data_IF_666988490625
#
_entry.id   IF_666988490625
#
_cell.length_a   1.000
_cell.length_b   1.000
_cell.length_c   1.000
_cell.angle_alpha   90.00
_cell.angle_beta   90.00
_cell.angle_gamma   90.00
#
_symmetry.space_group_name_H-M   'P 1'
#
loop_
_entity.id
_entity.type
_entity.pdbx_description
1 polymer ?
#
# COMPACT_ATOMS: atom_id res chain seq x y z
N UNK A 1 13.52 -6.10 -5.84
CA UNK A 1 12.73 -6.93 -4.96
C UNK A 1 13.00 -6.47 -3.56
N UNK A 2 13.05 -5.79 -2.88
CA UNK A 2 13.89 -5.15 -1.47
C UNK A 2 12.71 -5.97 -0.80
N UNK A 3 11.15 -5.58 -0.45
CA UNK A 3 10.48 -6.22 0.42
C UNK A 3 10.28 -7.43 1.04
N UNK A 4 10.45 -8.62 -0.66
CA UNK A 4 10.16 -10.14 -0.15
C UNK A 4 11.56 -10.11 0.29
N UNK A 5 12.74 -9.55 0.26
CA UNK A 5 14.06 -9.94 0.73
C UNK A 5 14.03 -9.73 2.30
N UNK A 6 13.78 -8.41 2.41
CA UNK A 6 13.42 -8.29 4.07
C UNK A 6 12.68 -8.84 5.08
N UNK A 7 11.44 -9.54 4.34
CA UNK A 7 10.62 -10.07 5.06
C UNK A 7 11.28 -11.85 5.49
N UNK A 8 11.57 -12.21 4.18
CA UNK A 8 12.61 -13.70 4.30
C UNK A 8 13.61 -13.87 5.38
N UNK A 9 14.71 -12.53 5.15
CA UNK A 9 15.88 -12.73 5.88
C UNK A 9 15.58 -12.49 7.50
N UNK A 10 14.24 -11.32 7.94
CA UNK A 10 13.99 -11.27 9.18
C UNK A 10 13.29 -12.69 9.47
N UNK A 11 12.93 -13.52 9.15
CA UNK A 11 12.00 -14.79 9.20
C UNK A 11 12.93 -15.97 10.03
N UNK A 12 14.60 -15.75 9.15
CA UNK A 12 15.57 -16.03 8.83
C UNK A 12 16.49 -15.79 10.61
N UNK A 13 15.63 -14.88 10.94
CA UNK A 13 16.74 -14.60 12.35
C UNK A 13 17.64 -13.30 12.75
N UNK A 14 17.28 -12.54 11.18
CA UNK A 14 18.36 -11.66 10.91
C UNK A 14 18.05 -10.40 11.67
N UNK A 15 18.33 -9.22 12.21
CA UNK A 15 18.16 -8.01 12.96
C UNK A 15 18.01 -6.82 11.67
N UNK A 16 16.72 -6.04 11.75
CA UNK A 16 16.56 -5.08 10.91
C UNK A 16 17.34 -3.91 10.73
N UNK A 17 18.32 -3.97 11.25
CA UNK A 17 19.74 -3.03 11.29
C UNK A 17 20.73 -3.75 10.12
N UNK A 18 21.23 -5.23 10.31
CA UNK A 18 21.92 -5.66 9.21
C UNK A 18 21.02 -5.80 8.34
N UNK A 19 19.68 -6.11 7.72
CA UNK A 19 19.33 -6.11 6.60
C UNK A 19 19.60 -4.65 6.22
N UNK A 20 19.79 -3.79 6.79
CA UNK A 20 19.63 -2.25 6.59
C UNK A 20 20.85 -1.65 5.87
N UNK A 21 21.09 -2.57 6.78
CA UNK A 21 22.85 -2.21 6.29
C UNK A 21 23.56 -2.89 4.95
N UNK A 22 22.79 -3.84 4.79
CA UNK A 22 22.90 -4.62 3.31
C UNK A 22 22.00 -4.01 2.38
N UNK A 23 20.86 -3.96 2.31
CA UNK A 23 20.38 -2.60 1.44
C UNK A 23 20.78 -1.31 1.55
N UNK A 24 21.29 -0.83 2.50
CA UNK A 24 21.58 1.07 2.43
C UNK A 24 20.01 1.55 2.29
N UNK A 25 19.47 1.14 3.29
CA UNK A 25 18.27 1.98 3.41
C UNK A 25 18.46 1.73 4.85
N UNK A 26 17.54 3.06 5.56
CA UNK A 26 17.06 3.46 7.05
C UNK A 26 16.12 2.26 7.49
N UNK A 27 17.22 1.15 8.74
CA UNK A 27 16.41 0.62 9.34
C UNK A 27 14.80 0.63 9.90
N UNK A 28 14.41 2.32 9.92
CA UNK A 28 12.95 2.80 10.28
C UNK A 28 12.10 1.67 8.86
N UNK A 29 12.98 2.13 8.05
CA UNK A 29 12.12 1.69 6.36
C UNK A 29 12.10 0.04 6.35
N UNK A 30 12.99 -0.49 7.01
CA UNK A 30 13.20 -1.89 6.99
C UNK A 30 11.86 -2.85 7.90
N UNK A 31 12.12 -1.70 9.00
CA UNK A 31 11.01 -2.22 10.02
C UNK A 31 9.87 -2.26 9.86
N UNK A 32 9.38 -1.15 8.91
CA UNK A 32 8.21 -0.40 8.92
C UNK A 32 7.38 -1.39 7.59
N UNK A 33 8.15 -2.25 6.38
CA UNK A 33 7.94 -2.88 5.39
C UNK A 33 7.87 -4.14 5.95
N UNK A 34 8.72 -5.05 6.96
CA UNK A 34 8.43 -6.05 7.55
C UNK A 34 6.81 -5.89 8.14
N UNK A 35 6.73 -5.30 8.96
CA UNK A 35 5.24 -5.34 9.67
C UNK A 35 4.09 -4.69 8.74
N UNK A 36 4.56 -4.01 8.06
CA UNK A 36 3.21 -4.22 7.14
C UNK A 36 2.92 -5.44 6.27
N UNK A 37 3.98 -6.11 5.58
CA UNK A 37 3.72 -7.37 5.26
C UNK A 37 3.19 -8.21 6.52
N UNK A 38 3.54 -8.09 7.22
CA UNK A 38 3.50 -9.21 8.36
C UNK A 38 1.57 -9.00 8.84
N UNK A 39 1.09 -8.17 8.64
CA UNK A 39 -0.55 -7.62 8.43
C UNK A 39 -1.22 -7.93 7.64
N UNK A 40 -0.98 -8.14 6.51
CA UNK A 40 -1.31 -8.86 5.63
C UNK A 40 -1.79 -10.45 5.77
N UNK A 41 -0.90 -11.21 6.67
CA UNK A 41 -1.59 -12.50 6.35
C UNK A 41 -0.18 -13.73 6.72
N UNK A 42 -0.59 -15.23 6.54
CA UNK A 42 0.66 -15.87 5.83
C UNK A 42 1.35 -15.40 5.00
N UNK A 43 0.34 -15.39 3.73
CA UNK A 43 1.29 -15.21 2.64
C UNK A 43 0.87 -14.18 2.06
N UNK A 44 1.50 -12.58 2.36
CA UNK A 44 2.08 -11.44 1.97
C UNK A 44 1.97 -11.28 0.39
N UNK A 45 1.21 -10.26 -0.09
CA UNK A 45 1.46 -9.73 -1.22
C UNK A 45 3.01 -8.55 -1.56
N UNK A 46 3.88 -9.42 -1.93
CA UNK A 46 4.65 -8.51 -2.17
C UNK A 46 4.87 -6.74 -3.23
N UNK A 47 3.90 -7.26 -4.16
CA UNK A 47 3.73 -6.58 -5.46
C UNK A 47 2.57 -5.38 -5.19
N UNK A 48 1.91 -5.85 -3.78
CA UNK A 48 0.95 -4.94 -3.75
C UNK A 48 0.66 -3.58 -3.88
N UNK A 49 0.17 -3.08 -4.97
CA UNK A 49 0.08 -1.15 -5.00
C UNK A 49 -0.31 -0.62 -3.80
N UNK A 50 0.44 0.85 -3.72
CA UNK A 50 -0.12 1.29 -2.29
C UNK A 50 -1.76 1.30 -2.06
N UNK A 51 -2.14 1.04 -1.31
CA UNK A 51 -3.85 1.98 -0.96
C UNK A 51 -4.11 2.70 -1.33
N UNK A 52 -4.34 3.71 -2.35
CA UNK A 52 -4.95 4.84 -2.73
C UNK A 52 -6.31 5.34 -1.33
N UNK A 53 -5.48 5.66 -0.40
CA UNK A 53 -6.45 6.02 0.64
C UNK A 53 -6.61 7.24 0.48
N UNK A 54 -7.45 7.93 -0.58
CA UNK A 54 -8.24 9.45 -0.32
C UNK A 54 -9.42 9.42 0.64
N UNK A 55 -9.12 10.58 0.73
CA UNK A 55 -10.60 11.14 1.85
C UNK A 55 -11.83 10.90 0.40
N UNK A 56 -12.93 10.31 1.13
CA UNK A 56 -13.87 10.06 0.03
C UNK A 56 -14.63 11.48 0.14
N UNK A 57 -14.68 12.02 -1.19
CA UNK A 57 -15.46 13.29 -1.45
C UNK A 57 -16.51 13.31 -1.47
N UNK A 58 -17.00 14.12 -0.95
CA UNK A 58 -18.67 14.37 -0.82
C UNK A 58 -19.38 15.12 -1.74
N UNK A 59 -19.57 14.22 -2.66
CA UNK A 59 -20.17 14.86 -4.03
C UNK A 59 -21.29 15.60 -3.38
N UNK A 60 -21.47 17.06 -4.44
CA UNK A 60 -21.97 17.74 -3.86
C UNK A 60 -23.68 18.17 -4.39
N UNK A 61 -24.99 18.23 -4.07
CA UNK A 61 -26.02 18.11 -4.68
C UNK A 61 -25.72 18.58 -6.28
N UNK A 62 -25.47 19.10 -6.48
CA UNK A 62 -25.23 20.04 -8.09
C UNK A 62 -24.79 19.01 -9.01
N UNK A 63 -23.52 18.44 -8.19
CA UNK A 63 -22.96 17.28 -9.27
C UNK A 63 -23.59 15.65 -9.44
N UNK A 64 -24.16 15.47 -8.17
CA UNK A 64 -25.33 14.73 -8.24
C UNK A 64 -26.50 14.37 -9.23
N UNK A 65 -27.05 15.99 -9.15
CA UNK A 65 -28.19 16.23 -10.42
C UNK A 65 -27.85 16.30 -11.48
N UNK A 66 -26.57 16.57 -11.94
CA UNK A 66 -25.56 16.83 -13.36
C UNK A 66 -25.27 15.25 -13.73
N UNK A 67 -25.10 14.46 -12.63
CA UNK A 67 -24.83 13.43 -13.36
C UNK A 67 -25.62 12.11 -13.53
N UNK A 68 -27.13 12.53 -13.09
CA UNK A 68 -28.52 11.57 -13.14
C UNK A 68 -29.04 12.38 -14.51
N UNK A 69 -28.60 13.67 -14.74
CA UNK A 69 -29.13 14.07 -16.03
C UNK A 69 -28.36 13.82 -17.29
N UNK A 70 -26.86 13.32 -17.24
CA UNK A 70 -26.07 13.02 -18.25
C UNK A 70 -26.50 11.46 -18.19
N UNK A 71 -26.61 10.63 -17.57
CA UNK A 71 -27.16 9.29 -17.49
C UNK A 71 -28.59 9.13 -18.12
N UNK A 72 -29.38 9.74 -17.40
CA UNK A 72 -30.87 10.00 -18.41
C UNK A 72 -30.81 10.48 -20.10
N UNK A 73 -29.66 11.58 -20.16
CA UNK A 73 -29.78 12.11 -21.89
C UNK A 73 -28.96 10.75 -22.82
N UNK A 74 -28.35 9.94 -22.04
CA UNK A 74 -26.89 8.82 -22.60
C UNK A 74 -26.30 9.76 -23.65
N UNK A 75 -25.85 10.89 -23.01
CA UNK A 75 -24.88 11.82 -23.48
C UNK A 75 -23.43 11.49 -22.73
N UNK A 76 -22.77 10.81 -23.90
CA UNK A 76 -21.21 10.63 -23.05
C UNK A 76 -20.18 11.58 -23.78
#
# INVERSE_FOLDING_TARGET
MKKAYIYRKHQQGEQFLDIANELGLNPSVVSWNYHKLAKQGPDPDFYAPPSMTGRPQVITPHAECQAEQLIASWEC
#
